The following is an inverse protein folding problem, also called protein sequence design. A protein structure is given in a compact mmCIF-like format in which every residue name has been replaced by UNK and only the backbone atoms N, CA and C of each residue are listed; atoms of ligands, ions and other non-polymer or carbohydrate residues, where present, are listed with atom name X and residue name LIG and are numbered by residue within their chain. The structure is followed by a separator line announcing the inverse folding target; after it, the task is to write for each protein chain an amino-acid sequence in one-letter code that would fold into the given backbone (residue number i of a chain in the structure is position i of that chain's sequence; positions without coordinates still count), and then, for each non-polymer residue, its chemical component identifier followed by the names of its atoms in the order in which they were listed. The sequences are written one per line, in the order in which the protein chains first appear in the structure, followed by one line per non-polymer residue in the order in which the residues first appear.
data_IF_169389547698
#
_entry.id   IF_169389547698
#
_cell.length_a   1.000
_cell.length_b   1.000
_cell.length_c   1.000
_cell.angle_alpha   90.00
_cell.angle_beta   90.00
_cell.angle_gamma   90.00
#
_symmetry.space_group_name_H-M   'P 1'
#
loop_
_entity.id
_entity.type
_entity.pdbx_description
1 polymer ?
#
# COMPACT_ATOMS: atom_id res chain seq x y z
N UNK A 1 12.57 -51.90 -27.01
CA UNK A 1 13.88 -51.16 -26.42
C UNK A 1 13.54 -49.50 -26.14
N UNK A 2 12.58 -49.11 -25.75
CA UNK A 2 11.75 -47.64 -25.48
C UNK A 2 11.53 -47.34 -24.04
N UNK A 3 11.23 -47.99 -23.33
CA UNK A 3 11.25 -48.63 -22.18
C UNK A 3 12.23 -48.38 -21.17
N UNK A 4 13.61 -48.71 -21.49
CA UNK A 4 14.81 -48.22 -20.99
C UNK A 4 14.98 -47.31 -21.05
N UNK A 5 15.39 -46.68 -22.06
CA UNK A 5 15.39 -45.34 -22.49
C UNK A 5 14.57 -44.31 -21.94
N UNK A 6 13.42 -44.55 -21.78
CA UNK A 6 12.51 -43.90 -20.84
C UNK A 6 13.15 -43.55 -19.05
N UNK A 7 13.10 -44.90 -18.54
CA UNK A 7 14.01 -44.97 -17.48
C UNK A 7 14.92 -44.37 -16.99
N UNK A 8 15.67 -44.22 -18.02
CA UNK A 8 17.14 -43.65 -18.34
C UNK A 8 17.30 -42.06 -18.18
N UNK A 9 16.42 -41.41 -18.82
CA UNK A 9 15.82 -40.00 -19.20
C UNK A 9 14.95 -39.63 -17.89
N UNK A 10 13.96 -40.22 -17.25
CA UNK A 10 13.88 -39.91 -15.65
C UNK A 10 14.89 -40.13 -14.39
N UNK A 11 15.90 -40.96 -14.79
CA UNK A 11 16.65 -41.44 -13.46
C UNK A 11 17.75 -39.85 -13.86
N UNK A 12 18.04 -39.20 -14.99
CA UNK A 12 19.00 -38.40 -15.25
C UNK A 12 18.37 -37.03 -15.33
N UNK A 13 16.71 -36.74 -15.42
CA UNK A 13 16.38 -35.45 -14.83
C UNK A 13 16.50 -35.67 -13.15
N UNK A 14 15.86 -36.58 -13.02
CA UNK A 14 15.64 -36.71 -11.36
C UNK A 14 17.44 -36.60 -11.05
N UNK A 15 18.38 -36.93 -11.31
CA UNK A 15 19.87 -36.48 -10.62
C UNK A 15 19.75 -35.02 -10.93
N UNK A 16 19.68 -34.32 -12.11
CA UNK A 16 19.94 -33.11 -12.41
C UNK A 16 18.99 -32.05 -10.76
N UNK A 17 17.76 -32.10 -10.41
CA UNK A 17 17.03 -31.85 -9.85
C UNK A 17 17.73 -31.95 -8.70
N UNK A 18 18.39 -33.04 -8.41
CA UNK A 18 18.74 -33.57 -6.67
C UNK A 18 20.15 -32.66 -6.78
N UNK A 19 21.12 -32.75 -7.86
CA UNK A 19 22.05 -31.59 -7.96
C UNK A 19 21.97 -30.48 -7.86
N UNK A 20 20.54 -30.15 -8.10
CA UNK A 20 20.53 -28.72 -8.31
C UNK A 20 20.38 -27.94 -6.98
N UNK A 21 19.39 -28.87 -6.12
CA UNK A 21 18.82 -28.84 -4.59
C UNK A 21 20.20 -28.88 -3.65
N UNK A 22 21.00 -29.35 -3.76
CA UNK A 22 22.18 -30.11 -2.99
C UNK A 22 23.11 -28.64 -3.52
N UNK A 23 23.35 -28.01 -4.38
CA UNK A 23 24.70 -27.29 -4.74
C UNK A 23 24.19 -25.74 -5.34
N UNK A 24 22.59 -25.09 -5.52
CA UNK A 24 22.15 -24.32 -5.88
C UNK A 24 21.09 -23.76 -5.47
N UNK A 25 19.99 -24.44 -4.08
CA UNK A 25 19.23 -24.23 -4.33
C UNK A 25 19.77 -23.70 -2.74
N UNK A 26 19.24 -22.07 -2.10
CA UNK A 26 18.93 -21.71 -0.80
C UNK A 26 18.14 -22.14 0.14
N UNK A 27 19.26 -22.37 1.16
CA UNK A 27 18.52 -23.27 2.47
C UNK A 27 16.99 -22.66 2.76
N UNK A 28 16.34 -23.68 3.36
CA UNK A 28 14.92 -23.38 3.12
C UNK A 28 15.19 -22.69 4.79
N UNK A 29 14.15 -21.35 4.37
CA UNK A 29 13.70 -20.01 5.23
C UNK A 29 12.73 -21.02 6.37
N UNK A 30 13.49 -21.56 7.74
CA UNK A 30 12.92 -22.08 8.98
C UNK A 30 12.74 -20.80 9.93
N UNK A 31 11.16 -20.82 9.67
CA UNK A 31 10.15 -19.76 10.53
C UNK A 31 10.45 -19.06 11.68
N UNK A 32 11.64 -19.85 12.34
CA UNK A 32 12.11 -19.41 13.31
C UNK A 32 13.81 -18.48 13.15
N UNK A 33 13.51 -17.81 11.94
CA UNK A 33 15.41 -17.17 11.97
C UNK A 33 14.35 -15.93 11.60
N UNK A 34 13.40 -15.49 11.62
CA UNK A 34 12.56 -14.46 11.20
C UNK A 34 12.23 -13.21 12.43
N UNK A 35 12.78 -13.55 13.42
CA UNK A 35 12.13 -13.02 14.76
C UNK A 35 13.45 -11.64 15.05
N UNK A 36 14.54 -12.26 15.07
CA UNK A 36 15.96 -11.52 15.27
C UNK A 36 16.77 -11.22 14.27
N UNK A 37 16.72 -10.63 13.27
CA UNK A 37 17.01 -9.77 12.12
C UNK A 37 16.73 -8.31 12.33
N UNK A 38 15.91 -7.75 12.84
CA UNK A 38 14.73 -6.78 12.89
C UNK A 38 15.66 -5.77 13.69
N UNK A 39 16.88 -5.85 14.22
CA UNK A 39 17.29 -4.54 14.53
C UNK A 39 18.88 -4.35 13.71
N UNK A 40 18.32 -3.51 12.95
CA UNK A 40 19.54 -2.86 12.55
C UNK A 40 19.14 -1.93 10.90
N UNK A 41 19.22 -0.43 11.56
CA UNK A 41 18.46 0.53 10.36
C UNK A 41 18.92 0.09 9.09
N UNK A 42 17.44 0.14 8.47
CA UNK A 42 17.58 0.83 7.20
C UNK A 42 16.61 1.73 6.77
N UNK A 43 16.63 2.84 7.20
CA UNK A 43 15.84 4.13 6.66
C UNK A 43 15.89 3.24 5.16
N UNK A 44 14.99 3.09 4.45
CA UNK A 44 14.41 3.28 3.27
C UNK A 44 13.02 3.55 3.24
N UNK A 45 12.81 4.88 2.89
CA UNK A 45 11.31 5.65 2.60
C UNK A 45 10.30 4.69 1.39
N UNK A 46 10.83 3.82 1.15
CA UNK A 46 10.17 2.97 0.07
C UNK A 46 8.74 2.66 0.69
N UNK A 47 7.74 2.52 0.03
CA UNK A 47 6.58 2.16 0.74
C UNK A 47 7.09 0.66 0.55
N UNK A 48 7.44 0.20 2.19
CA UNK A 48 6.94 -1.12 2.21
C UNK A 48 5.50 -2.30 2.14
N UNK A 49 5.03 -2.72 1.35
CA UNK A 49 3.87 -3.76 0.92
C UNK A 49 4.05 -4.46 2.21
N UNK A 50 5.09 -4.88 3.07
CA UNK A 50 5.17 -5.50 4.05
C UNK A 50 5.24 -5.66 5.36
N UNK A 51 4.54 -4.42 6.06
CA UNK A 51 4.56 -3.73 7.46
C UNK A 51 2.79 -4.06 7.35
N UNK A 52 2.47 -5.73 7.65
CA UNK A 52 1.28 -5.91 8.69
C UNK A 52 1.80 -5.13 10.04
N UNK A 53 1.65 -3.68 10.31
CA UNK A 53 1.10 -3.53 11.59
C UNK A 53 -0.20 -4.41 11.91
N UNK A 54 0.15 -4.38 13.36
CA UNK A 54 -1.80 -5.13 13.80
C UNK A 54 -2.37 -4.27 13.95
N UNK A 55 -3.24 -3.72 12.97
CA UNK A 55 -4.12 -2.63 12.70
C UNK A 55 -5.33 -3.43 12.97
N UNK A 56 -5.98 -3.59 13.82
CA UNK A 56 -7.05 -3.59 14.29
C UNK A 56 -8.49 -3.60 12.90
N UNK A 57 -8.80 -4.12 11.93
CA UNK A 57 -9.62 -3.56 11.59
C UNK A 57 -10.72 -2.85 11.69
N UNK A 58 -11.01 -2.35 10.99
CA UNK A 58 -12.29 -1.04 11.58
C UNK A 58 -13.10 -1.13 10.19
N UNK A 59 -14.55 -0.82 10.48
CA UNK A 59 -15.26 -0.09 9.16
C UNK A 59 -14.78 0.65 8.43
N UNK A 60 -15.38 0.86 7.34
CA UNK A 60 -14.96 1.95 6.26
C UNK A 60 -14.97 3.02 6.94
N UNK A 61 -16.74 2.99 7.50
CA UNK A 61 -17.12 4.17 7.73
C UNK A 61 -16.31 4.81 9.07
N UNK A 62 -15.63 3.57 9.77
CA UNK A 62 -14.95 4.55 11.24
C UNK A 62 -13.91 4.78 10.78
N UNK A 63 -12.82 4.17 10.01
CA UNK A 63 -12.21 4.51 9.27
C UNK A 63 -11.95 5.87 8.65
N UNK A 64 -12.95 6.62 7.55
CA UNK A 64 -13.12 7.70 7.38
C UNK A 64 -13.09 8.79 8.48
N UNK A 65 -13.62 8.47 9.60
CA UNK A 65 -13.98 9.65 10.71
C UNK A 65 -12.72 9.75 11.69
N UNK A 66 -11.48 9.32 10.99
CA UNK A 66 -10.63 9.15 12.18
C UNK A 66 -9.49 10.72 12.03
N UNK A 67 -9.79 11.32 10.65
CA UNK A 67 -9.13 12.55 10.25
C UNK A 67 -10.04 13.34 9.31
N UNK A 68 -9.30 14.39 9.38
CA UNK A 68 -9.95 15.65 8.78
C UNK A 68 -9.88 15.47 7.25
N UNK A 69 -10.56 15.48 6.53
CA UNK A 69 -11.13 14.99 5.03
C UNK A 69 -11.14 16.21 4.36
N UNK A 70 -10.94 16.55 2.76
CA UNK A 70 -11.30 17.14 2.03
C UNK A 70 -12.32 16.48 1.01
N UNK A 71 -13.42 16.82 0.74
CA UNK A 71 -14.51 16.16 -0.27
C UNK A 71 -13.93 16.20 -1.77
N UNK A 72 -14.02 15.47 -2.33
CA UNK A 72 -13.70 15.52 -3.89
C UNK A 72 -15.29 14.86 -4.77
N UNK A 73 -15.69 15.45 -5.81
CA UNK A 73 -16.65 14.92 -6.51
C UNK A 73 -16.47 15.64 -7.96
N UNK A 74 -16.89 14.63 -8.97
CA UNK A 74 -17.32 14.97 -10.34
C UNK A 74 -18.44 14.11 -10.90
N UNK A 75 -18.73 14.27 -12.11
CA UNK A 75 -19.62 13.36 -12.59
C UNK A 75 -19.56 11.56 -12.61
N UNK A 76 -18.16 11.00 -12.22
CA UNK A 76 -18.45 9.90 -12.64
C UNK A 76 -17.52 9.12 -11.03
N UNK A 77 -17.14 9.77 -10.42
CA UNK A 77 -16.55 9.70 -8.94
C UNK A 77 -16.45 10.68 -7.72
N UNK A 78 -16.71 10.14 -6.73
CA UNK A 78 -16.86 11.06 -5.17
C UNK A 78 -16.07 10.11 -4.17
N UNK A 79 -15.53 10.75 -3.46
CA UNK A 79 -14.14 10.61 -2.59
C UNK A 79 -13.68 11.47 -1.55
N UNK A 80 -12.61 11.47 -0.92
CA UNK A 80 -12.42 12.43 0.07
C UNK A 80 -10.63 12.08 0.11
N UNK A 81 -9.57 13.47 0.46
CA UNK A 81 -8.52 12.91 0.76
C UNK A 81 -8.40 13.31 2.01
N UNK A 82 -7.64 12.39 2.82
CA UNK A 82 -7.63 12.47 4.28
C UNK A 82 -5.97 13.59 4.49
N UNK A 83 -6.52 14.58 5.59
CA UNK A 83 -5.44 15.44 5.78
C UNK A 83 -4.03 14.90 6.37
N UNK A 84 -4.32 13.64 6.96
CA UNK A 84 -3.52 13.01 7.38
C UNK A 84 -2.51 12.12 6.73
N UNK A 85 -1.62 12.31 6.26
CA UNK A 85 -0.45 11.47 5.45
C UNK A 85 -0.53 12.36 4.30
N UNK A 86 -1.60 13.25 3.60
CA UNK A 86 -1.86 13.66 2.27
C UNK A 86 -2.40 12.31 1.41
N UNK A 87 -3.47 11.44 1.97
CA UNK A 87 -3.27 10.33 1.32
C UNK A 87 -4.88 10.34 0.70
N UNK A 88 -4.85 9.64 -0.69
CA UNK A 88 -6.28 10.04 -1.23
C UNK A 88 -6.52 8.20 -1.17
N UNK A 89 -7.37 7.90 0.00
CA UNK A 89 -7.91 6.81 0.63
C UNK A 89 -9.43 6.80 0.51
N UNK A 90 -9.76 7.20 -0.38
CA UNK A 90 -11.21 7.48 -0.06
C UNK A 90 -11.87 7.83 -1.90
N UNK A 91 -12.46 6.78 -2.94
CA UNK A 91 -13.05 7.26 -3.75
C UNK A 91 -13.98 5.43 -4.38
N UNK A 92 -15.00 6.48 -4.55
CA UNK A 92 -16.17 5.10 -4.87
C UNK A 92 -16.58 5.79 -5.93
N UNK A 93 -16.59 4.88 -7.83
CA UNK A 93 -17.52 5.35 -8.39
C UNK A 93 -18.75 5.28 -8.43
N UNK A 94 -19.30 6.31 -9.46
CA UNK A 94 -20.89 6.54 -9.19
C UNK A 94 -21.68 5.72 -10.01
N UNK A 95 -21.47 5.34 -11.55
CA UNK A 95 -22.19 4.92 -12.58
C UNK A 95 -21.75 3.05 -12.45
N UNK A 96 -20.64 2.71 -11.43
CA UNK A 96 -20.43 1.17 -11.40
C UNK A 96 -20.60 0.29 -10.41
N UNK A 97 -21.81 -0.50 -10.09
CA UNK A 97 -22.57 -1.34 -9.15
C UNK A 97 -21.53 -2.42 -8.74
N UNK A 98 -20.81 -3.11 -7.95
CA UNK A 98 -20.68 -4.33 -7.46
C UNK A 98 -21.18 -5.75 -8.07
N UNK A 99 -22.66 -5.51 -8.15
CA UNK A 99 -23.38 -6.45 -8.90
C UNK A 99 -24.06 -6.04 -9.96
N UNK A 100 -25.19 -6.58 -11.19
CA UNK A 100 -25.73 -6.00 -11.82
C UNK A 100 -27.31 -5.98 -11.21
N UNK A 101 -27.44 -4.93 -11.17
CA UNK A 101 -28.78 -4.32 -10.44
C UNK A 101 -28.82 -4.40 -9.26
N UNK A 102 -27.68 -4.01 -8.47
CA UNK A 102 -27.44 -3.65 -6.96
C UNK A 102 -27.56 -2.27 -7.00
N UNK A 103 -27.95 -1.60 -5.80
CA UNK A 103 -27.54 -0.03 -5.27
C UNK A 103 -26.10 0.10 -4.65
N UNK A 104 -25.47 -0.91 -4.28
CA UNK A 104 -23.58 -0.97 -4.19
C UNK A 104 -23.03 -0.71 -5.06
N UNK A 105 -22.37 0.53 -4.76
CA UNK A 105 -21.04 1.07 -5.39
C UNK A 105 -20.14 0.32 -5.17
N UNK A 106 -18.94 -0.01 -6.25
CA UNK A 106 -17.66 -0.13 -6.50
C UNK A 106 -16.95 0.83 -5.55
N UNK A 107 -16.19 0.78 -4.75
CA UNK A 107 -15.00 1.25 -4.16
C UNK A 107 -14.14 1.04 -4.44
N UNK A 108 -13.52 1.68 -4.80
CA UNK A 108 -11.74 2.05 -5.68
C UNK A 108 -10.76 1.67 -4.81
N UNK A 109 -10.42 3.02 -3.55
CA UNK A 109 -9.68 3.24 -2.54
C UNK A 109 -10.39 3.18 -0.80
N UNK A 110 -10.22 2.52 -0.52
CA UNK A 110 -10.66 2.36 1.38
C UNK A 110 -9.38 2.49 1.81
N UNK A 111 -9.42 3.48 2.96
CA UNK A 111 -8.30 3.45 4.40
C UNK A 111 -7.70 2.30 4.82
N UNK A 112 -6.71 2.40 5.04
CA UNK A 112 -5.51 1.77 5.54
C UNK A 112 -5.76 0.89 6.82
N UNK A 113 -7.01 1.48 7.72
CA UNK A 113 -7.05 0.79 8.23
C UNK A 113 -8.24 -0.10 8.15
N UNK A 114 -9.00 -0.32 6.86
CA UNK A 114 -10.44 -1.07 6.57
C UNK A 114 -9.94 -2.29 5.93
N UNK A 115 -11.12 -3.01 6.59
CA UNK A 115 -10.50 -4.62 5.47
C UNK A 115 -9.95 -4.57 4.46
N UNK A 116 -10.27 -3.61 3.59
CA UNK A 116 -9.92 -4.02 1.84
C UNK A 116 -9.18 -2.64 1.88
N UNK A 117 -8.22 -2.18 2.77
CA UNK A 117 -7.70 -0.73 2.54
C UNK A 117 -6.20 -1.29 1.36
N UNK A 118 -7.33 0.12 0.29
CA UNK A 118 -6.07 0.28 -0.29
C UNK A 118 -6.18 1.75 -1.10
N UNK A 119 -4.67 2.63 -1.16
CA UNK A 119 -4.90 3.90 -1.60
C UNK A 119 -4.04 4.40 -2.20
N UNK A 120 -4.24 5.51 -2.20
CA UNK A 120 -2.85 6.47 -2.85
C UNK A 120 -2.08 7.19 -1.71
N UNK A 121 -0.86 7.05 -1.73
CA UNK A 121 0.19 7.90 -0.94
C UNK A 121 1.18 8.35 -1.94
N UNK A 122 1.89 9.69 -1.77
CA UNK A 122 2.71 10.75 -2.20
C UNK A 122 4.04 10.58 -1.37
N UNK A 123 5.18 10.38 -1.60
CA UNK A 123 6.53 10.88 -0.11
C UNK A 123 7.22 12.11 -0.82
N UNK A 124 8.39 12.08 -0.22
CA UNK A 124 9.18 12.92 -0.14
C UNK A 124 10.57 11.99 0.39
N UNK A 125 11.90 12.17 -0.42
CA UNK A 125 13.05 11.54 -0.01
C UNK A 125 13.37 12.69 0.28
N UNK A 126 14.60 12.74 1.56
CA UNK A 126 15.68 13.61 1.57
C UNK A 126 17.55 12.71 1.66
N UNK A 127 18.34 13.36 1.17
CA UNK A 127 19.37 12.75 1.36
C UNK A 127 20.09 13.01 2.60
N UNK A 128 19.78 14.54 3.16
CA UNK A 128 20.01 15.01 4.58
C UNK A 128 19.53 14.50 5.55
N UNK A 129 20.03 13.69 7.07
CA UNK A 129 19.07 13.04 7.99
C UNK A 129 18.46 14.32 8.85
N UNK A 130 18.94 15.42 8.78
CA UNK A 130 19.20 16.15 9.41
C UNK A 130 17.42 17.40 9.26
N UNK A 131 17.17 17.03 7.63
CA UNK A 131 15.77 17.55 6.92
C UNK A 131 14.88 16.56 7.47
N UNK A 132 13.81 17.40 8.42
CA UNK A 132 12.41 16.43 8.78
C UNK A 132 11.70 17.07 7.16
N UNK A 133 10.58 15.70 6.97
CA UNK A 133 9.93 15.66 5.63
C UNK A 133 8.38 15.41 6.19
N UNK A 134 7.57 15.34 5.45
CA UNK A 134 6.21 14.94 5.84
C UNK A 134 6.01 13.85 5.66
N UNK A 135 5.35 12.97 6.57
CA UNK A 135 5.61 11.11 6.34
C UNK A 135 4.01 10.57 6.32
N UNK A 136 3.50 9.63 6.55
CA UNK A 136 2.01 9.05 6.83
C UNK A 136 1.36 9.50 8.10
N UNK A 137 2.29 10.13 8.99
CA UNK A 137 1.34 10.52 9.98
C UNK A 137 1.39 12.04 10.19
N UNK A 138 2.04 12.89 8.93
CA UNK A 138 1.95 13.92 9.06
C UNK A 138 0.17 14.71 9.17
N UNK A 139 0.54 15.99 9.49
CA UNK A 139 -1.05 16.59 8.92
C UNK A 139 -0.66 17.58 8.44
N UNK A 140 -1.26 17.41 7.18
CA UNK A 140 -1.56 18.62 6.19
C UNK A 140 -2.84 19.32 6.34
N UNK A 141 -2.26 20.93 6.42
CA UNK A 141 -3.44 22.05 6.49
C UNK A 141 -3.70 22.40 5.04
N UNK A 142 -4.92 22.16 4.15
CA UNK A 142 -5.53 23.06 3.08
C UNK A 142 -6.05 24.23 3.01
N UNK A 143 -5.39 24.67 1.98
CA UNK A 143 -5.87 26.36 1.47
C UNK A 143 -6.77 26.41 0.23
N UNK A 144 -7.78 27.66 0.32
CA UNK A 144 -8.67 27.77 -0.67
C UNK A 144 -10.01 26.95 -0.71
N UNK A 145 -10.89 26.53 -1.38
CA UNK A 145 -12.29 25.82 -1.31
C UNK A 145 -12.25 24.66 -0.30
N UNK A 146 -13.21 24.20 0.28
CA UNK A 146 -13.14 23.48 1.52
C UNK A 146 -13.57 21.65 0.65
N UNK A 147 -14.18 22.24 -0.63
CA UNK A 147 -14.20 20.73 -1.97
C UNK A 147 -13.75 21.06 -3.18
N UNK A 148 -12.76 19.79 -3.73
CA UNK A 148 -11.85 19.23 -4.89
C UNK A 148 -12.88 19.53 -5.67
N UNK A 149 -12.69 19.90 -7.00
CA UNK A 149 -13.67 20.02 -8.19
C UNK A 149 -12.55 20.37 -9.44
N UNK A 150 -12.87 20.02 -10.47
CA UNK A 150 -12.38 20.04 -11.89
C UNK A 150 -12.06 21.81 -12.22
N UNK A 151 -12.89 22.76 -11.80
CA UNK A 151 -12.81 23.74 -11.62
C UNK A 151 -11.95 24.88 -10.21
N UNK A 152 -11.87 23.93 -9.22
CA UNK A 152 -11.49 24.42 -7.70
C UNK A 152 -10.46 23.30 -7.48
N UNK A 153 -9.07 23.34 -7.94
CA UNK A 153 -8.26 23.14 -6.91
C UNK A 153 -8.25 23.40 -5.43
N UNK A 154 -7.26 22.55 -5.09
CA UNK A 154 -7.05 23.09 -3.55
C UNK A 154 -5.57 22.71 -3.78
N UNK A 155 -4.85 23.73 -2.24
CA UNK A 155 -3.53 23.54 -2.08
C UNK A 155 -3.39 22.86 -0.77
N UNK A 156 -2.93 21.58 -0.48
CA UNK A 156 -2.13 21.21 0.42
C UNK A 156 -0.97 21.46 1.32
N UNK A 157 -0.70 22.19 1.69
CA UNK A 157 0.58 22.39 2.79
C UNK A 157 1.26 21.90 4.15
N UNK A 158 2.12 21.54 4.20
CA UNK A 158 3.08 21.02 5.07
C UNK A 158 4.35 21.86 5.31
N UNK A 159 4.58 22.19 6.54
CA UNK A 159 5.30 22.87 7.13
C UNK A 159 5.97 22.55 8.79
N UNK A 160 7.46 22.47 8.77
CA UNK A 160 8.02 22.04 9.67
C UNK A 160 8.59 23.16 10.86
N UNK A 161 9.61 22.84 11.68
CA UNK A 161 9.80 24.07 12.48
C UNK A 161 11.38 24.73 11.71
N UNK A 162 12.15 23.93 10.98
CA UNK A 162 12.65 24.24 9.97
C UNK A 162 12.36 25.65 8.88
N UNK A 163 11.54 25.56 8.56
CA UNK A 163 11.14 26.36 7.62
C UNK A 163 10.64 26.02 6.20
N UNK A 164 10.58 24.55 6.25
CA UNK A 164 10.53 24.05 4.80
C UNK A 164 8.92 23.67 4.79
#
# INVERSE_FOLDING_TARGET
METRNIIAAISLSAAVIILYTLFFAPPPVTKENLVEKNKTEQNSDAPSLDQKENVTEISREQALSESERIQFENQSIIGSISLKGAAIDDLTFKEYNVVLNSNEKVNLLAPRNSKEGYLIESGFITTDKNVEIPNSNSIWSVSGNSKLTAQSPIKLTWANDQGI
#
